data_IF_690247256924
#
_entry.id   IF_690247256924
#
_cell.length_a   1.000
_cell.length_b   1.000
_cell.length_c   1.000
_cell.angle_alpha   90.00
_cell.angle_beta   90.00
_cell.angle_gamma   90.00
#
_symmetry.space_group_name_H-M   'P 1'
#
loop_
_entity.id
_entity.type
_entity.pdbx_description
1 polymer ?
#
# COMPACT_ATOMS: atom_id res chain seq x y z
N UNK A 1 28.24 -39.41 -33.48
CA UNK A 1 28.46 -39.61 -32.41
C UNK A 1 28.99 -38.63 -31.75
N UNK A 2 28.02 -37.57 -32.38
CA UNK A 2 28.19 -36.17 -32.45
C UNK A 2 27.78 -35.54 -30.69
N UNK A 3 28.42 -35.17 -29.79
CA UNK A 3 28.48 -34.24 -29.01
C UNK A 3 28.06 -33.03 -29.20
N UNK A 4 26.86 -32.46 -28.92
CA UNK A 4 26.62 -30.96 -28.93
C UNK A 4 26.34 -30.86 -28.41
N UNK A 5 28.06 -29.66 -28.19
CA UNK A 5 27.68 -29.24 -26.60
C UNK A 5 27.31 -27.73 -26.34
N UNK A 6 25.88 -27.20 -25.94
CA UNK A 6 25.01 -26.23 -25.80
C UNK A 6 25.43 -25.68 -24.71
N UNK A 7 26.48 -25.05 -24.30
CA UNK A 7 26.61 -24.26 -23.78
C UNK A 7 25.27 -23.16 -23.26
N UNK A 8 24.87 -23.22 -22.58
CA UNK A 8 23.86 -21.73 -22.26
C UNK A 8 25.07 -21.05 -20.97
N UNK A 9 24.65 -19.64 -22.55
CA UNK A 9 25.45 -18.40 -21.93
C UNK A 9 24.02 -17.80 -21.23
N UNK A 10 24.47 -17.59 -20.23
CA UNK A 10 23.36 -16.45 -19.29
C UNK A 10 23.85 -15.23 -19.32
N UNK A 11 22.61 -14.92 -20.48
CA UNK A 11 22.67 -13.36 -20.61
C UNK A 11 22.27 -12.42 -19.48
N UNK A 12 23.07 -12.01 -18.81
CA UNK A 12 22.96 -10.93 -17.67
C UNK A 12 22.84 -9.84 -18.26
N UNK A 13 21.35 -9.52 -19.15
CA UNK A 13 21.00 -8.45 -20.03
C UNK A 13 20.70 -7.26 -18.84
N UNK A 14 21.93 -6.86 -18.32
CA UNK A 14 21.63 -5.59 -17.91
C UNK A 14 21.65 -4.52 -19.03
N UNK A 15 20.24 -3.44 -19.04
CA UNK A 15 20.72 -2.36 -20.07
C UNK A 15 21.10 -1.67 -19.85
N UNK A 16 21.89 -0.88 -20.86
CA UNK A 16 23.43 0.09 -20.87
C UNK A 16 22.59 1.31 -19.88
N UNK A 17 21.04 1.56 -20.05
CA UNK A 17 20.75 2.53 -19.67
C UNK A 17 20.14 2.67 -17.82
N UNK A 18 20.24 1.14 -17.57
CA UNK A 18 19.89 0.68 -16.09
C UNK A 18 21.64 0.35 -15.46
N UNK A 19 22.61 0.17 -16.40
CA UNK A 19 23.95 0.14 -15.59
C UNK A 19 24.23 2.04 -15.59
N UNK A 20 24.18 2.64 -16.45
CA UNK A 20 24.14 4.24 -16.25
C UNK A 20 23.61 4.58 -15.40
N UNK A 21 22.08 4.27 -14.74
CA UNK A 21 21.25 4.89 -14.01
C UNK A 21 21.95 4.41 -12.65
N UNK A 22 22.01 3.45 -12.42
CA UNK A 22 22.59 2.66 -11.01
C UNK A 22 24.22 3.32 -11.15
N UNK A 23 25.19 3.64 -11.87
CA UNK A 23 26.11 4.52 -11.75
C UNK A 23 25.88 6.09 -11.08
N UNK A 24 24.77 6.78 -11.78
CA UNK A 24 24.63 7.82 -11.37
C UNK A 24 24.14 7.83 -9.79
N UNK A 25 23.18 6.87 -9.62
CA UNK A 25 22.68 6.46 -7.84
C UNK A 25 23.69 6.43 -6.98
N UNK A 26 24.88 5.53 -7.55
CA UNK A 26 25.79 5.42 -6.70
C UNK A 26 26.42 6.91 -6.95
N UNK A 27 26.88 7.35 -7.38
CA UNK A 27 27.50 9.19 -6.83
C UNK A 27 26.82 9.60 -5.95
N UNK A 28 25.15 9.82 -6.08
CA UNK A 28 24.30 10.88 -5.86
C UNK A 28 24.95 9.82 -3.95
N UNK A 29 24.74 8.55 -4.05
CA UNK A 29 25.08 8.58 -2.58
C UNK A 29 26.41 8.71 -1.87
N UNK A 30 26.79 9.04 -2.28
CA UNK A 30 28.76 9.81 -1.74
C UNK A 30 28.57 11.15 -1.52
N UNK A 31 27.37 11.60 -2.22
CA UNK A 31 26.98 12.96 -1.54
C UNK A 31 26.26 13.00 -0.19
N UNK A 32 26.30 13.65 0.58
CA UNK A 32 25.62 13.58 1.89
C UNK A 32 24.53 13.94 2.30
N UNK A 33 23.54 14.06 0.49
CA UNK A 33 22.55 14.75 0.74
C UNK A 33 21.33 13.98 0.82
N UNK A 34 20.20 14.23 1.26
CA UNK A 34 19.52 13.64 1.79
C UNK A 34 18.36 13.43 0.77
N UNK A 35 18.61 14.93 -0.09
CA UNK A 35 17.04 14.92 -1.33
C UNK A 35 18.64 14.87 -2.01
N UNK A 36 18.00 13.99 -3.52
CA UNK A 36 19.20 14.33 -4.58
C UNK A 36 18.24 14.28 -5.86
N UNK A 37 18.55 14.36 -6.98
CA UNK A 37 18.23 14.15 -8.59
C UNK A 37 18.85 13.40 -9.39
N UNK A 38 18.52 12.64 -10.34
CA UNK A 38 18.87 12.18 -11.55
C UNK A 38 18.59 12.22 -12.45
N UNK A 39 18.85 12.91 -13.85
CA UNK A 39 18.58 13.31 -15.01
C UNK A 39 18.57 12.18 -16.00
N UNK A 40 17.55 11.80 -16.42
CA UNK A 40 17.41 10.80 -17.40
C UNK A 40 17.31 11.64 -18.80
N UNK A 41 18.35 11.00 -19.61
CA UNK A 41 18.74 11.78 -21.21
C UNK A 41 17.41 10.93 -21.72
N UNK A 42 16.73 11.86 -23.22
CA UNK A 42 15.75 11.06 -23.75
C UNK A 42 15.66 9.95 -24.90
N UNK A 43 16.88 9.26 -24.40
CA UNK A 43 17.32 7.82 -24.77
C UNK A 43 17.44 6.57 -24.38
N UNK A 44 17.32 7.02 -22.70
CA UNK A 44 16.92 6.08 -21.89
C UNK A 44 15.31 6.10 -21.15
N UNK A 45 14.65 6.88 -21.87
CA UNK A 45 12.89 6.79 -21.60
C UNK A 45 12.38 5.65 -22.16
N UNK A 46 13.02 4.21 -22.99
CA UNK A 46 12.62 3.55 -22.84
C UNK A 46 12.14 2.42 -21.55
N UNK A 47 12.99 2.09 -19.95
CA UNK A 47 12.87 2.14 -19.72
C UNK A 47 11.41 2.62 -18.48
N UNK A 48 10.30 1.63 -18.23
CA UNK A 48 9.75 2.50 -17.46
C UNK A 48 9.92 2.77 -15.73
N UNK A 49 9.31 3.78 -16.00
CA UNK A 49 9.42 4.86 -14.36
C UNK A 49 9.33 4.02 -13.26
N UNK A 50 8.65 2.90 -13.39
CA UNK A 50 8.15 1.64 -12.47
C UNK A 50 9.39 1.10 -12.25
N UNK A 51 10.29 0.99 -13.27
CA UNK A 51 11.57 -0.01 -13.08
C UNK A 51 12.54 0.81 -12.54
N UNK A 52 12.54 2.33 -12.95
CA UNK A 52 13.61 3.24 -12.02
C UNK A 52 13.56 2.92 -10.89
N UNK A 53 11.94 3.37 -10.32
CA UNK A 53 11.87 2.81 -8.78
C UNK A 53 11.87 2.03 -8.19
N UNK A 54 11.90 0.71 -9.19
CA UNK A 54 12.35 -0.39 -8.22
C UNK A 54 14.09 -0.38 -7.76
N UNK A 55 14.65 -0.29 -8.70
CA UNK A 55 16.30 -0.16 -9.05
C UNK A 55 16.73 0.82 -7.83
N UNK A 56 15.88 2.12 -7.87
CA UNK A 56 16.40 3.05 -7.16
C UNK A 56 15.96 2.65 -5.40
N UNK A 57 14.75 1.91 -5.09
CA UNK A 57 14.47 1.31 -4.32
C UNK A 57 15.02 0.13 -3.71
N UNK A 58 15.88 -0.76 -4.06
CA UNK A 58 17.01 -2.08 -4.20
C UNK A 58 18.28 -1.30 -3.42
N UNK A 59 18.57 0.69 -3.60
CA UNK A 59 19.35 1.31 -3.52
C UNK A 59 19.34 2.33 -1.98
N UNK A 60 18.37 2.10 -1.53
CA UNK A 60 18.37 2.85 -0.22
C UNK A 60 17.06 4.19 -0.46
N UNK A 61 17.04 4.52 -2.31
CA UNK A 61 15.79 5.61 -2.52
C UNK A 61 14.81 5.40 -2.84
N UNK A 62 14.05 6.34 -2.49
CA UNK A 62 12.38 6.73 -2.94
C UNK A 62 12.81 7.66 -3.89
N UNK A 63 11.90 7.48 -5.12
CA UNK A 63 11.27 8.09 -5.82
C UNK A 63 10.24 9.02 -5.52
N UNK A 64 10.28 10.57 -5.29
CA UNK A 64 9.35 11.26 -4.37
C UNK A 64 8.75 12.54 -5.89
N UNK A 65 9.65 12.53 -7.01
CA UNK A 65 9.08 13.24 -7.95
C UNK A 65 9.61 12.43 -9.76
N UNK A 66 9.24 13.24 -9.88
CA UNK A 66 9.33 13.48 -11.63
C UNK A 66 9.27 14.75 -12.58
N UNK A 67 9.79 15.61 -12.75
CA UNK A 67 9.81 16.35 -13.86
C UNK A 67 10.28 16.41 -15.23
N UNK A 68 9.63 16.73 -16.09
CA UNK A 68 10.26 16.81 -17.49
C UNK A 68 11.38 18.06 -17.60
N UNK A 69 12.73 16.91 -18.38
CA UNK A 69 13.50 18.64 -18.35
C UNK A 69 13.42 19.31 -19.64
N UNK A 70 13.60 20.77 -20.08
CA UNK A 70 13.25 20.97 -21.38
C UNK A 70 14.04 20.54 -22.96
N UNK A 71 14.85 19.49 -22.50
CA UNK A 71 15.54 19.22 -23.67
C UNK A 71 14.99 17.65 -23.90
N UNK A 72 13.93 17.38 -23.90
CA UNK A 72 12.99 16.44 -23.84
C UNK A 72 13.45 14.61 -22.77
N UNK A 73 14.27 14.90 -21.48
CA UNK A 73 15.12 14.13 -20.77
C UNK A 73 13.80 14.11 -19.33
N UNK A 74 14.29 13.49 -18.61
CA UNK A 74 13.30 13.13 -17.22
C UNK A 74 14.49 13.65 -15.75
N UNK A 75 14.01 14.49 -15.28
CA UNK A 75 14.42 14.77 -13.40
C UNK A 75 13.93 13.91 -13.16
N UNK A 76 14.59 12.78 -12.31
CA UNK A 76 14.13 11.99 -11.05
C UNK A 76 14.34 12.48 -9.30
N UNK A 77 13.53 12.77 -8.87
CA UNK A 77 13.66 13.45 -7.50
C UNK A 77 13.57 12.25 -6.67
N UNK A 78 14.88 12.08 -5.56
CA UNK A 78 14.88 11.13 -4.90
C UNK A 78 15.29 11.28 -3.57
N UNK A 79 14.38 10.46 -2.75
CA UNK A 79 15.03 11.13 -1.41
C UNK A 79 15.56 9.81 -0.75
N UNK A 80 16.65 10.21 -0.07
CA UNK A 80 17.60 9.00 0.91
C UNK A 80 16.97 8.66 1.81
N UNK A 81 16.28 7.15 2.70
CA UNK A 81 15.78 6.53 3.23
C UNK A 81 17.23 5.59 4.05
N UNK A 82 17.43 6.86 5.02
CA UNK A 82 18.42 6.35 6.05
C UNK A 82 18.30 4.82 6.30
N UNK A 83 18.75 3.80 6.35
CA UNK A 83 18.55 2.42 6.91
C UNK A 83 18.36 2.25 8.07
N UNK A 84 17.38 3.10 9.39
CA UNK A 84 17.41 2.48 10.56
C UNK A 84 15.89 2.16 10.60
N UNK A 85 15.24 2.15 9.69
CA UNK A 85 13.76 1.22 9.64
C UNK A 85 13.91 0.32 8.79
N UNK A 86 13.42 -0.91 8.74
CA UNK A 86 13.38 -1.88 7.67
C UNK A 86 12.26 -1.49 6.70
N UNK A 87 12.95 -1.87 5.90
CA UNK A 87 11.28 -1.93 4.90
C UNK A 87 10.16 -1.73 5.03
N UNK A 88 9.81 -0.25 4.75
CA UNK A 88 8.28 -0.09 4.68
C UNK A 88 7.84 -0.81 3.11
N UNK A 89 8.13 -1.94 2.98
CA UNK A 89 7.90 -2.69 1.77
C UNK A 89 6.27 -3.03 2.14
N UNK A 90 5.30 -2.19 1.14
CA UNK A 90 4.01 -2.56 2.02
C UNK A 90 3.68 -4.35 1.49
N UNK A 91 3.91 -4.99 2.60
CA UNK A 91 2.96 -6.30 3.01
C UNK A 91 1.66 -6.08 1.94
N UNK A 92 0.91 -7.76 1.79
CA UNK A 92 -0.65 -7.11 1.82
C UNK A 92 -1.51 -5.98 2.37
N UNK A 93 -1.97 -5.04 2.11
CA UNK A 93 -2.29 -3.55 2.33
C UNK A 93 -3.03 -3.56 3.23
N UNK A 94 -2.75 -4.61 4.55
CA UNK A 94 -3.42 -4.68 5.70
C UNK A 94 -1.83 -4.75 6.58
N UNK A 95 -0.62 -5.14 6.79
CA UNK A 95 0.40 -5.35 7.31
C UNK A 95 1.37 -4.30 6.69
N UNK A 96 2.09 -3.91 7.56
CA UNK A 96 3.09 -2.66 6.95
C UNK A 96 4.39 -3.44 7.96
N UNK A 97 6.10 -3.31 6.98
CA UNK A 97 7.05 -4.12 7.42
C UNK A 97 7.63 -5.10 6.74
N UNK A 98 8.81 -5.71 7.12
CA UNK A 98 10.04 -6.75 6.43
C UNK A 98 8.94 -7.89 5.98
N UNK A 99 9.45 -8.02 4.61
CA UNK A 99 8.10 -9.34 4.22
C UNK A 99 9.19 -11.03 4.51
N UNK A 100 8.16 -11.75 4.59
CA UNK A 100 8.25 -13.38 5.57
C UNK A 100 9.31 -13.67 5.31
N UNK A 101 9.97 -14.22 4.43
CA UNK A 101 11.16 -14.35 3.85
C UNK A 101 12.74 -13.49 4.83
N UNK A 102 12.40 -11.89 4.41
CA UNK A 102 13.25 -11.34 5.92
C UNK A 102 13.32 -11.57 6.82
N UNK A 103 11.71 -11.86 7.32
CA UNK A 103 11.99 -11.98 8.95
C UNK A 103 12.14 -13.41 9.39
N UNK A 104 12.25 -14.90 8.07
CA UNK A 104 12.53 -15.49 8.36
C UNK A 104 13.78 -16.00 8.60
N UNK A 105 15.02 -15.46 7.66
CA UNK A 105 16.28 -14.73 7.51
C UNK A 105 16.76 -14.21 9.43
N UNK A 106 16.16 -14.26 10.32
CA UNK A 106 16.74 -13.49 11.62
C UNK A 106 15.68 -14.30 12.53
N UNK A 107 16.84 -14.76 12.96
CA UNK A 107 16.79 -15.59 14.67
C UNK A 107 16.13 -15.29 15.65
N UNK A 108 15.83 -13.67 16.08
CA UNK A 108 14.93 -13.80 17.05
C UNK A 108 13.65 -12.79 16.61
N UNK A 109 13.41 -12.85 15.46
CA UNK A 109 12.05 -13.14 14.30
C UNK A 109 11.56 -14.61 14.52
N UNK A 110 12.24 -15.27 13.87
CA UNK A 110 11.73 -16.78 14.23
C UNK A 110 11.53 -16.89 15.99
N UNK A 111 11.80 -16.85 16.82
CA UNK A 111 12.19 -17.59 18.53
C UNK A 111 10.65 -16.34 18.46
N UNK A 112 10.63 -15.07 18.18
CA UNK A 112 9.34 -14.87 18.60
C UNK A 112 8.19 -14.94 17.87
N UNK A 113 8.54 -15.69 17.02
CA UNK A 113 7.31 -16.31 15.98
C UNK A 113 6.58 -17.88 16.39
N UNK A 114 7.80 -18.28 16.89
CA UNK A 114 7.75 -19.87 17.50
C UNK A 114 6.35 -19.00 19.16
N UNK A 115 6.29 -17.75 20.01
CA UNK A 115 6.34 -17.89 20.66
C UNK A 115 4.89 -17.15 20.56
N UNK A 116 4.38 -16.28 19.80
CA UNK A 116 3.27 -15.72 19.03
C UNK A 116 2.54 -17.11 18.86
N UNK A 117 2.92 -18.30 17.81
CA UNK A 117 2.59 -19.43 17.48
C UNK A 117 1.71 -20.55 18.84
N UNK A 118 2.48 -20.58 19.96
CA UNK A 118 2.28 -20.74 21.22
C UNK A 118 1.05 -19.79 22.19
N UNK A 119 0.96 -19.10 21.85
CA UNK A 119 0.05 -18.31 22.42
C UNK A 119 -1.13 -17.65 21.98
N UNK A 120 -1.19 -18.10 20.48
CA UNK A 120 -1.98 -17.48 19.40
C UNK A 120 -2.48 -18.96 19.01
N UNK A 121 -1.81 -19.88 19.10
CA UNK A 121 -2.19 -20.90 17.87
C UNK A 121 -1.71 -20.94 16.47
N UNK A 122 -1.45 -19.42 16.18
CA UNK A 122 -1.41 -18.78 14.43
C UNK A 122 0.32 -18.50 14.37
N UNK A 123 0.44 -19.52 13.16
CA UNK A 123 1.62 -19.56 12.57
C UNK A 123 2.08 -18.25 11.86
N UNK A 124 3.13 -16.81 12.36
CA UNK A 124 2.83 -15.70 11.64
C UNK A 124 3.51 -15.44 10.46
N UNK A 125 4.59 -16.18 10.44
CA UNK A 125 5.37 -16.60 9.60
C UNK A 125 5.11 -17.62 8.19
N UNK A 126 3.84 -18.10 7.93
CA UNK A 126 3.26 -18.92 7.30
C UNK A 126 3.02 -18.50 6.33
N UNK A 127 3.42 -18.73 5.00
CA UNK A 127 2.86 -18.42 3.75
C UNK A 127 1.44 -18.87 3.86
N UNK A 128 0.65 -19.78 3.78
CA UNK A 128 -0.70 -20.78 3.93
C UNK A 128 -1.21 -19.91 5.02
N UNK A 129 -1.16 -19.01 6.14
CA UNK A 129 -1.63 -18.39 7.05
C UNK A 129 -2.05 -17.43 6.39
N UNK A 130 -0.81 -16.60 6.28
CA UNK A 130 -0.38 -15.02 5.22
C UNK A 130 -1.96 -14.88 4.47
N UNK A 131 -1.49 -16.35 2.96
CA UNK A 131 -3.04 -16.08 1.85
C UNK A 131 -3.93 -16.41 2.38
N UNK A 132 -4.17 -17.31 3.50
CA UNK A 132 -5.66 -17.67 4.39
C UNK A 132 -6.26 -15.78 4.88
N UNK A 133 -5.33 -15.37 5.70
CA UNK A 133 -5.76 -13.99 6.51
C UNK A 133 -5.99 -12.87 4.85
N UNK A 134 -4.79 -13.34 4.04
CA UNK A 134 -5.07 -12.31 2.67
C UNK A 134 -6.69 -12.37 1.86
N UNK A 135 -6.84 -13.48 1.79
CA UNK A 135 -7.83 -14.30 1.46
C UNK A 135 -9.43 -13.65 1.89
N UNK A 136 -9.57 -14.00 3.30
CA UNK A 136 -10.67 -13.11 3.72
C UNK A 136 -10.59 -11.88 3.93
N UNK A 137 -9.64 -11.21 4.03
CA UNK A 137 -9.52 -9.94 3.96
C UNK A 137 -9.94 -8.99 2.53
N UNK A 138 -9.17 -9.53 1.74
CA UNK A 138 -9.71 -9.55 0.58
C UNK A 138 -11.51 -9.85 0.01
N UNK A 139 -12.08 -10.94 0.71
CA UNK A 139 -13.14 -11.41 0.27
C UNK A 139 -14.12 -10.24 1.53
N UNK A 140 -13.84 -9.89 2.96
CA UNK A 140 -14.39 -9.05 3.50
C UNK A 140 -14.74 -7.42 3.02
N UNK A 141 -13.71 -7.24 2.22
CA UNK A 141 -13.17 -5.85 1.46
C UNK A 141 -13.98 -5.74 0.40
N UNK A 142 -14.51 -6.62 -0.25
CA UNK A 142 -15.35 -7.22 -1.61
C UNK A 142 -16.82 -6.60 -1.10
N UNK A 143 -16.99 -7.11 -0.15
CA UNK A 143 -18.66 -7.30 0.84
C UNK A 143 -18.57 -5.95 0.96
N UNK A 144 -17.03 -5.10 1.80
CA UNK A 144 -17.85 -3.88 2.24
C UNK A 144 -18.09 -2.79 0.87
N UNK A 145 -16.94 -3.01 0.43
CA UNK A 145 -17.54 -2.21 -0.96
C UNK A 145 -18.48 -2.44 -1.67
N UNK A 146 -18.86 -3.76 -1.72
CA UNK A 146 -20.46 -3.93 -2.46
C UNK A 146 -21.35 -3.16 -1.53
N UNK A 147 -21.28 -3.46 -0.26
CA UNK A 147 -22.39 -2.39 0.64
C UNK A 147 -22.47 -0.91 0.89
N UNK A 148 -21.08 -0.60 0.67
CA UNK A 148 -21.03 1.10 0.38
C UNK A 148 -21.68 1.54 -0.92
N UNK A 149 -21.05 1.16 -2.00
CA UNK A 149 -21.96 1.03 -3.15
C UNK A 149 -23.43 0.79 -3.27
N UNK A 150 -23.91 0.62 -2.50
CA UNK A 150 -25.34 -0.07 -2.55
C UNK A 150 -26.31 1.13 -1.84
N UNK A 151 -25.27 1.32 -0.78
CA UNK A 151 -25.81 2.45 0.29
C UNK A 151 -25.07 4.17 0.04
N UNK A 152 -24.45 3.99 -1.23
CA UNK A 152 -23.84 5.44 -1.26
C UNK A 152 -24.68 5.87 -2.33
N UNK A 153 -25.00 5.47 -3.79
CA UNK A 153 -24.96 5.65 -4.22
C UNK A 153 -26.85 5.89 -4.97
N UNK A 154 -27.71 5.55 -4.23
CA UNK A 154 -29.55 5.91 -4.18
C UNK A 154 -29.53 7.04 -2.61
N UNK A 155 -28.50 6.99 -2.13
CA UNK A 155 -28.72 8.07 -1.03
C UNK A 155 -28.19 9.54 -1.65
N UNK A 156 -27.27 9.36 -2.49
CA UNK A 156 -26.83 10.44 -3.29
C UNK A 156 -27.46 10.97 -4.44
N UNK A 157 -28.68 10.25 -4.66
CA UNK A 157 -29.13 10.50 -5.87
C UNK A 157 -30.76 10.74 -5.11
N UNK A 158 -31.04 10.46 -3.94
CA UNK A 158 -31.98 11.26 -3.21
C UNK A 158 -31.97 12.59 -2.88
N UNK A 159 -30.57 12.87 -1.96
CA UNK A 159 -30.12 14.27 -1.71
C UNK A 159 -30.19 14.97 -3.01
N UNK A 160 -29.51 14.41 -4.02
CA UNK A 160 -29.51 15.60 -5.46
C UNK A 160 -31.11 16.07 -5.59
N UNK A 161 -31.92 14.80 -5.09
CA UNK A 161 -33.37 14.97 -5.99
C UNK A 161 -34.12 16.18 -4.67
N UNK A 162 -33.68 16.06 -3.68
CA UNK A 162 -34.18 16.63 -2.65
C UNK A 162 -33.36 18.17 -2.77
N UNK A 163 -32.23 18.44 -2.44
CA UNK A 163 -31.75 19.34 -3.22
C UNK A 163 -32.52 20.12 -4.58
N UNK A 164 -33.33 19.49 -5.89
CA UNK A 164 -33.26 19.87 -6.79
C UNK A 164 -35.11 20.45 -6.42
N UNK A 165 -35.52 19.81 -5.88
CA UNK A 165 -37.02 20.01 -4.84
C UNK A 165 -36.97 21.30 -4.11
N UNK A 166 -35.81 21.82 -3.74
CA UNK A 166 -36.02 22.58 -2.44
C UNK A 166 -35.78 23.73 -3.45
N UNK A 167 -34.88 23.55 -4.29
CA UNK A 167 -34.45 25.00 -5.37
C UNK A 167 -35.36 25.42 -6.07
N UNK A 168 -36.06 24.35 -6.81
CA UNK A 168 -37.20 24.30 -7.56
C UNK A 168 -38.55 24.91 -7.14
N UNK A 169 -38.54 24.68 -5.55
CA UNK A 169 -39.53 25.50 -4.98
C UNK A 169 -39.32 27.16 -4.70
N UNK A 170 -39.76 27.94 -5.73
CA UNK A 170 -39.45 29.35 -5.19
C UNK A 170 -40.17 29.62 -3.97
N UNK A 171 -40.31 30.55 -3.49
CA UNK A 171 -41.08 31.22 -1.80
C UNK A 171 -42.42 31.60 -2.40
N UNK A 172 -43.59 31.10 -1.13
CA UNK A 172 -44.73 31.65 -0.82
C UNK A 172 -45.24 30.26 -0.23
N UNK A 173 -45.31 29.43 0.22
CA UNK A 173 -45.90 28.25 0.58
C UNK A 173 -45.02 27.59 2.17
N UNK A 174 -45.90 27.95 3.45
CA UNK A 174 -45.33 27.20 4.72
C UNK A 174 -45.43 26.21 4.98
N UNK A 175 -47.16 25.48 4.10
CA UNK A 175 -47.15 24.23 4.39
C UNK A 175 -45.78 23.06 3.56
N UNK A 176 -45.16 23.65 2.41
CA UNK A 176 -44.58 22.94 1.39
C UNK A 176 -43.07 22.76 2.34
N UNK A 177 -43.01 23.86 3.47
CA UNK A 177 -41.46 23.84 3.70
C UNK A 177 -41.91 23.13 5.20
N UNK A 178 -42.71 22.86 6.32
CA UNK A 178 -43.13 21.45 6.54
C UNK A 178 -42.66 19.96 6.50
N UNK A 179 -43.56 20.04 5.24
CA UNK A 179 -43.37 18.85 4.08
C UNK A 179 -42.00 18.67 3.80
N UNK A 180 -41.18 19.30 3.26
CA UNK A 180 -39.43 19.34 2.89
C UNK A 180 -38.79 18.97 4.80
N UNK A 181 -38.92 19.33 5.56
CA UNK A 181 -38.57 19.45 7.15
C UNK A 181 -38.49 17.95 7.18
N UNK A 182 -40.01 17.29 7.07
CA UNK A 182 -40.13 16.17 8.03
C UNK A 182 -39.84 15.08 6.65
N UNK A 183 -39.88 15.03 5.31
CA UNK A 183 -39.26 14.29 4.89
C UNK A 183 -37.43 14.18 4.60
N UNK A 184 -36.94 15.44 5.00
CA UNK A 184 -35.47 15.37 5.07
C UNK A 184 -35.28 14.69 5.97
N UNK A 185 -36.03 14.93 7.49
CA UNK A 185 -36.02 14.16 8.49
C UNK A 185 -36.06 12.32 8.24
N UNK A 186 -36.73 12.32 7.67
CA UNK A 186 -37.10 10.96 7.80
C UNK A 186 -36.27 10.08 6.84
N UNK A 187 -35.39 11.48 5.72
CA UNK A 187 -34.32 10.83 4.65
C UNK A 187 -32.92 10.55 5.62
N UNK A 188 -32.72 11.58 6.81
CA UNK A 188 -31.82 11.58 7.34
C UNK A 188 -31.50 10.29 8.13
N UNK A 189 -32.80 10.07 9.18
CA UNK A 189 -32.74 8.74 9.47
C UNK A 189 -32.31 7.32 8.74
N UNK A 190 -33.20 7.03 7.65
CA UNK A 190 -33.51 6.27 6.62
C UNK A 190 -31.53 6.43 6.23
N UNK A 191 -30.49 7.09 5.76
CA UNK A 191 -29.33 6.94 5.55
C UNK A 191 -28.40 6.71 6.49
N UNK A 192 -28.80 7.39 8.09
CA UNK A 192 -28.06 6.80 9.19
C UNK A 192 -28.03 5.24 9.79
N UNK A 193 -29.13 4.84 9.27
CA UNK A 193 -29.35 3.60 9.42
C UNK A 193 -28.81 2.62 8.37
N UNK A 194 -28.72 2.85 7.39
CA UNK A 194 -28.03 2.41 5.95
C UNK A 194 -26.94 2.58 6.11
N UNK A 195 -26.16 2.93 7.10
CA UNK A 195 -24.38 3.08 7.63
C UNK A 195 -24.24 2.40 8.26
N UNK A 196 -25.03 1.53 8.99
CA UNK A 196 -24.81 0.55 10.03
C UNK A 196 -24.57 -1.18 9.46
N UNK A 197 -24.79 -1.20 8.79
CA UNK A 197 -24.08 -2.49 7.82
C UNK A 197 -22.93 -2.37 7.56
N UNK A 198 -22.40 -1.05 6.61
CA UNK A 198 -21.35 -0.89 6.32
C UNK A 198 -20.34 -0.40 7.20
N UNK A 199 -20.65 0.20 8.42
CA UNK A 199 -19.82 0.79 9.70
C UNK A 199 -19.59 -1.25 10.30
N UNK A 200 -20.32 -1.80 10.57
CA UNK A 200 -20.36 -3.35 11.15
C UNK A 200 -19.19 -4.01 10.01
N UNK A 201 -19.71 -4.24 9.04
CA UNK A 201 -18.87 -4.62 7.76
C UNK A 201 -16.93 -4.40 7.69
N UNK A 202 -17.00 -2.90 8.14
CA UNK A 202 -15.65 -2.53 8.19
C UNK A 202 -15.34 -2.74 9.83
N UNK A 203 -15.51 -2.99 10.48
CA UNK A 203 -15.32 -3.60 12.16
C UNK A 203 -14.92 -4.99 12.09
N UNK A 204 -16.05 -5.83 11.15
CA UNK A 204 -16.06 -7.24 10.98
C UNK A 204 -14.43 -7.14 10.07
N UNK A 205 -14.08 -6.45 9.05
CA UNK A 205 -13.04 -7.01 8.76
C UNK A 205 -11.68 -6.45 9.31
N UNK A 206 -11.85 -5.20 9.93
CA UNK A 206 -10.70 -5.21 10.79
C UNK A 206 -10.31 -6.13 12.01
N UNK A 207 -11.07 -6.56 12.97
CA UNK A 207 -11.26 -7.77 13.64
C UNK A 207 -10.49 -8.85 12.84
N UNK A 208 -11.40 -9.01 11.84
CA UNK A 208 -10.58 -10.37 10.83
C UNK A 208 -9.13 -10.78 10.64
N UNK A 209 -8.45 -9.64 10.39
CA UNK A 209 -6.97 -9.15 10.80
C UNK A 209 -6.36 -8.65 11.71
N UNK A 210 -6.91 -8.38 13.11
CA UNK A 210 -6.16 -8.10 14.55
C UNK A 210 -5.53 -9.21 14.77
N UNK A 211 -5.66 -10.44 15.02
CA UNK A 211 -4.65 -11.30 15.58
C UNK A 211 -3.52 -11.56 14.77
N UNK A 212 -3.71 -11.74 13.22
CA UNK A 212 -2.21 -11.49 12.78
C UNK A 212 -1.22 -10.51 12.56
N UNK A 213 -2.45 -9.10 12.91
CA UNK A 213 -1.79 -7.77 12.35
C UNK A 213 -0.37 -7.84 13.69
N UNK A 214 -1.34 -8.08 14.99
CA UNK A 214 -0.45 -7.78 16.56
C UNK A 214 0.48 -9.07 16.60
N UNK A 215 0.38 -10.46 15.80
CA UNK A 215 1.08 -10.96 16.19
C UNK A 215 2.36 -10.98 14.92
N UNK A 216 2.44 -10.14 13.88
CA UNK A 216 3.16 -9.61 12.75
C UNK A 216 4.35 -8.31 13.46
N UNK A 217 3.17 -7.61 14.31
CA UNK A 217 3.63 -6.13 14.62
C UNK A 217 5.02 -6.78 15.44
N UNK A 218 4.59 -7.53 16.60
CA UNK A 218 5.59 -8.00 17.63
C UNK A 218 6.88 -9.07 17.09
N UNK A 219 6.69 -9.86 16.05
CA UNK A 219 8.05 -10.55 15.46
C UNK A 219 8.62 -9.43 14.16
N UNK A 220 8.33 -8.46 13.84
CA UNK A 220 8.55 -7.58 13.43
C UNK A 220 9.94 -6.59 14.65
N UNK A 221 8.99 -6.29 15.43
CA UNK A 221 9.66 -5.51 16.82
C UNK A 221 10.64 -5.97 17.31
N UNK A 222 10.61 -7.69 17.64
CA UNK A 222 11.92 -8.66 17.79
C UNK A 222 12.96 -8.20 16.62
N UNK A 223 12.41 -8.83 15.65
CA UNK A 223 13.65 -8.25 14.44
C UNK A 223 14.30 -7.25 14.36
N UNK A 224 13.68 -6.42 14.74
CA UNK A 224 14.55 -4.58 14.61
C UNK A 224 14.89 -4.10 15.91
N UNK A 225 14.71 -4.87 16.96
CA UNK A 225 15.06 -5.03 18.17
C UNK A 225 16.77 -5.66 18.33
N UNK A 226 16.76 -6.48 17.59
CA UNK A 226 18.13 -7.27 17.70
C UNK A 226 19.01 -6.72 16.61
N UNK A 227 18.78 -5.97 15.93
CA UNK A 227 19.54 -4.97 14.83
C UNK A 227 20.17 -3.73 15.80
N UNK A 228 19.59 -3.32 16.70
CA UNK A 228 20.05 -1.81 17.53
C UNK A 228 21.08 -2.36 18.12
N UNK A 229 20.96 -3.64 18.75
CA UNK A 229 21.75 -4.28 20.04
C UNK A 229 23.08 -4.96 19.12
N UNK A 230 23.67 -5.43 17.95
CA UNK A 230 24.23 -5.78 17.09
C UNK A 230 25.05 -4.36 16.84
N UNK A 231 25.07 -3.19 16.72
CA UNK A 231 25.69 -1.88 16.38
C UNK A 231 26.11 -1.00 17.80
N UNK A 232 25.86 -1.43 19.00
CA UNK A 232 26.94 -1.32 20.11
C UNK A 232 27.90 -1.92 20.21
#
# INVERSE_FOLDING_TARGET
MTDDGTTHAEDDGTSPAEAEFLRRLHEARTERTRVNHVDLPRSEGEISLRHYSVLAGERGWRLTGMERTGDGGSRLWLERFDFATARHIAGPAFVEGPRLDELRGNEAALLEAERVKRDSGMGVLSESVLDGVHREHVRLRRRYVRLGRLASLPALLAFVTLMFSLVNRGEGNPEAADTLLIVSAVSAVVFVLSLWPTIRAARARRAAVADYKAGYERVVAAALGTNTTKRS
#
